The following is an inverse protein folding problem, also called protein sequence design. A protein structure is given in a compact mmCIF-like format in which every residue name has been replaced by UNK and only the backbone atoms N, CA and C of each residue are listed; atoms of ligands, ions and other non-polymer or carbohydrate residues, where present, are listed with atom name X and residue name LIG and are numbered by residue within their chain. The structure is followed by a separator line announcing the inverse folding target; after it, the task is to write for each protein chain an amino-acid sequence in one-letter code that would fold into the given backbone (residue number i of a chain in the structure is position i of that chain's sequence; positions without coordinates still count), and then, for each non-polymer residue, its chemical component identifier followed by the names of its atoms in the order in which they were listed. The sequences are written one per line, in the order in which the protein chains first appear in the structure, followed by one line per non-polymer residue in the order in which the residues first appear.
data_IF_927510813298
#
_entry.id   IF_927510813298
#
_cell.length_a   1.000
_cell.length_b   1.000
_cell.length_c   1.000
_cell.angle_alpha   90.00
_cell.angle_beta   90.00
_cell.angle_gamma   90.00
#
_symmetry.space_group_name_H-M   'P 1'
#
loop_
_entity.id
_entity.type
_entity.pdbx_description
1 polymer ?
#
# COMPACT_ATOMS: atom_id res chain seq x y z
N UNK A 1 -49.26 -9.06 25.98
CA UNK A 1 -50.56 -8.99 26.62
C UNK A 1 -50.83 -7.43 26.84
N UNK A 2 -51.45 -6.44 26.04
CA UNK A 2 -51.06 -5.09 25.79
C UNK A 2 -51.77 -4.33 26.55
N UNK A 3 -51.72 -2.95 26.89
CA UNK A 3 -52.26 -1.78 28.08
C UNK A 3 -52.66 -0.75 26.42
N UNK A 4 -53.85 -0.44 26.59
CA UNK A 4 -54.37 0.38 25.94
C UNK A 4 -53.61 2.23 26.03
N UNK A 5 -53.58 2.93 24.94
CA UNK A 5 -54.40 4.21 24.96
C UNK A 5 -54.48 4.81 23.27
N UNK A 6 -55.48 5.33 23.15
CA UNK A 6 -55.97 5.88 21.72
C UNK A 6 -55.98 7.24 21.92
N UNK A 7 -55.32 7.82 21.06
CA UNK A 7 -55.66 8.72 19.74
C UNK A 7 -56.61 10.34 19.83
N UNK A 8 -55.46 10.92 19.22
CA UNK A 8 -56.00 12.12 18.36
C UNK A 8 -55.42 13.08 18.37
N UNK A 9 -54.92 14.36 17.21
CA UNK A 9 -54.14 15.14 16.83
C UNK A 9 -55.08 15.99 16.41
N UNK A 10 -55.41 17.31 15.33
CA UNK A 10 -54.31 18.39 16.10
C UNK A 10 -54.94 19.75 15.80
N UNK A 11 -55.09 20.90 16.25
CA UNK A 11 -55.02 22.07 15.50
C UNK A 11 -53.83 23.26 15.81
N UNK A 12 -54.10 24.27 14.88
CA UNK A 12 -53.31 25.32 14.67
C UNK A 12 -53.02 26.43 15.83
N UNK A 13 -52.19 27.06 15.70
CA UNK A 13 -52.05 29.07 16.36
C UNK A 13 -52.04 29.83 15.35
N UNK A 14 -53.02 30.83 16.15
CA UNK A 14 -52.85 31.81 15.53
C UNK A 14 -51.93 33.49 16.02
N UNK A 15 -51.22 33.41 15.46
CA UNK A 15 -51.13 34.95 15.26
C UNK A 15 -51.66 36.52 16.02
N UNK A 16 -50.73 37.28 17.04
CA UNK A 16 -51.76 38.84 17.02
C UNK A 16 -50.52 39.55 16.78
N UNK A 17 -51.03 40.82 16.08
CA UNK A 17 -50.23 41.86 15.45
C UNK A 17 -49.61 42.88 16.29
N UNK A 18 -48.85 44.07 16.67
CA UNK A 18 -49.00 45.07 16.81
C UNK A 18 -47.71 46.01 15.63
N UNK A 19 -48.73 47.26 15.19
CA UNK A 19 -48.49 47.67 14.12
C UNK A 19 -47.29 48.70 14.11
N UNK A 20 -46.31 49.43 13.65
CA UNK A 20 -46.26 50.94 12.92
C UNK A 20 -45.12 51.07 11.83
N UNK A 21 -46.12 51.60 11.10
CA UNK A 21 -45.61 52.72 9.80
C UNK A 21 -44.38 52.40 9.02
N UNK A 22 -44.21 53.13 7.58
CA UNK A 22 -45.06 53.64 7.19
C UNK A 22 -44.25 53.86 5.72
N UNK A 23 -44.85 53.54 4.07
CA UNK A 23 -44.67 53.99 3.07
C UNK A 23 -43.21 54.30 2.61
N UNK A 24 -42.83 54.01 1.60
CA UNK A 24 -43.68 54.33 -0.10
C UNK A 24 -43.05 53.70 -1.22
N UNK A 25 -43.55 52.97 -1.62
CA UNK A 25 -43.61 52.58 -2.75
C UNK A 25 -43.18 53.27 -4.43
N UNK A 26 -42.66 52.53 -5.54
CA UNK A 26 -42.89 52.93 -6.59
C UNK A 26 -42.31 51.52 -7.41
N UNK A 27 -43.11 50.55 -8.12
CA UNK A 27 -42.63 49.28 -9.47
C UNK A 27 -42.40 50.35 -10.47
N UNK A 28 -41.86 49.71 -11.43
CA UNK A 28 -42.56 49.07 -12.59
C UNK A 28 -41.28 48.85 -13.67
N UNK A 29 -40.71 47.67 -14.03
CA UNK A 29 -40.90 46.96 -15.68
C UNK A 29 -39.88 47.59 -16.93
N UNK A 30 -38.89 46.95 -17.33
CA UNK A 30 -39.31 46.44 -18.78
C UNK A 30 -38.85 47.21 -19.77
N UNK A 31 -37.51 47.13 -20.30
CA UNK A 31 -37.60 46.53 -21.79
C UNK A 31 -35.83 46.69 -21.98
N UNK A 32 -35.57 45.79 -23.16
CA UNK A 32 -34.23 45.44 -23.32
C UNK A 32 -34.28 46.95 -24.60
N UNK A 33 -33.05 47.23 -24.96
CA UNK A 33 -32.16 47.07 -26.65
C UNK A 33 -30.95 47.45 -25.94
N UNK A 34 -29.92 46.31 -27.32
CA UNK A 34 -28.81 46.25 -27.72
C UNK A 34 -28.42 47.64 -27.75
N UNK A 35 -26.80 47.55 -27.07
CA UNK A 35 -25.45 48.33 -27.86
C UNK A 35 -24.10 48.00 -27.58
N UNK A 36 -23.23 47.59 -28.62
CA UNK A 36 -22.18 47.08 -28.53
C UNK A 36 -21.07 48.80 -27.51
N UNK A 37 -20.39 47.87 -26.88
CA UNK A 37 -18.59 47.90 -26.98
C UNK A 37 -17.71 47.05 -26.58
N UNK A 38 -17.05 46.58 -27.64
CA UNK A 38 -15.44 45.65 -26.76
C UNK A 38 -14.40 46.40 -26.50
N UNK A 39 -13.79 45.80 -25.55
CA UNK A 39 -12.29 46.05 -24.93
C UNK A 39 -11.80 44.55 -24.29
N UNK A 40 -10.74 44.30 -25.12
CA UNK A 40 -9.89 43.24 -25.12
C UNK A 40 -9.30 43.10 -23.89
N UNK A 41 -9.09 42.13 -23.05
CA UNK A 41 -7.79 42.09 -22.08
C UNK A 41 -6.26 41.92 -22.30
N UNK A 42 -5.75 42.70 -21.61
CA UNK A 42 -4.08 42.95 -21.91
C UNK A 42 -3.30 41.49 -21.84
N UNK A 43 -1.97 41.96 -23.39
CA UNK A 43 -1.46 40.91 -23.90
C UNK A 43 0.09 41.51 -23.39
N UNK A 44 0.03 42.05 -22.06
CA UNK A 44 1.21 42.70 -22.02
C UNK A 44 1.83 41.98 -20.93
N UNK A 45 1.94 40.71 -20.60
CA UNK A 45 2.86 39.84 -19.87
C UNK A 45 4.06 39.12 -20.51
N UNK A 46 3.93 38.53 -21.48
CA UNK A 46 5.07 37.49 -22.20
C UNK A 46 6.08 37.86 -23.27
N UNK A 47 6.71 39.25 -22.75
CA UNK A 47 7.80 40.11 -23.57
C UNK A 47 9.53 39.59 -23.04
N UNK A 48 9.54 38.87 -21.69
CA UNK A 48 11.07 38.39 -21.10
C UNK A 48 11.27 37.07 -21.22
N UNK A 49 10.46 36.11 -21.96
CA UNK A 49 10.77 34.35 -21.62
C UNK A 49 11.94 33.88 -23.03
N UNK A 50 11.88 35.23 -24.91
CA UNK A 50 12.62 35.05 -25.27
C UNK A 50 14.09 35.11 -25.31
N UNK A 51 14.42 36.44 -24.19
CA UNK A 51 15.46 37.37 -24.32
C UNK A 51 16.60 36.33 -23.33
N UNK A 52 16.13 35.71 -22.46
CA UNK A 52 16.92 35.01 -21.42
C UNK A 52 17.45 33.63 -22.32
N UNK A 53 17.24 32.99 -23.22
CA UNK A 53 17.80 31.74 -23.90
C UNK A 53 18.51 32.16 -24.79
N UNK A 54 18.57 33.55 -25.19
CA UNK A 54 19.17 33.77 -26.88
C UNK A 54 20.69 34.09 -25.92
N UNK A 55 21.32 34.60 -24.72
CA UNK A 55 22.65 35.06 -24.11
C UNK A 55 23.14 33.82 -23.41
N UNK A 56 22.53 32.52 -23.37
CA UNK A 56 22.65 31.27 -23.17
C UNK A 56 23.94 30.53 -23.76
N UNK A 57 23.56 30.54 -24.97
CA UNK A 57 24.00 30.16 -27.00
C UNK A 57 25.33 30.52 -27.38
N UNK A 58 25.70 31.82 -26.65
CA UNK A 58 26.74 33.18 -26.97
C UNK A 58 27.82 32.89 -25.97
N UNK A 59 27.70 32.24 -24.49
CA UNK A 59 29.09 32.22 -23.76
C UNK A 59 29.23 31.03 -24.13
N UNK A 60 29.34 30.08 -24.84
CA UNK A 60 29.90 28.59 -24.99
C UNK A 60 30.95 28.88 -26.23
N UNK A 61 30.50 29.35 -27.24
CA UNK A 61 31.67 29.31 -28.10
C UNK A 61 32.74 30.45 -28.53
N UNK A 62 33.07 30.91 -27.24
CA UNK A 62 34.18 32.21 -27.19
C UNK A 62 35.15 31.34 -26.38
N UNK A 63 35.60 29.92 -26.59
CA UNK A 63 37.03 29.88 -25.75
C UNK A 63 38.10 28.71 -26.79
N UNK A 64 37.52 28.38 -27.91
CA UNK A 64 37.74 27.45 -28.89
C UNK A 64 38.14 28.01 -30.41
N UNK A 65 39.17 29.25 -30.24
CA UNK A 65 40.18 28.97 -30.96
C UNK A 65 41.24 30.26 -31.25
N UNK A 66 42.31 29.47 -30.86
CA UNK A 66 43.84 30.08 -31.26
C UNK A 66 44.83 30.02 -30.80
N UNK A 67 45.63 28.78 -31.49
CA UNK A 67 47.27 28.51 -31.62
C UNK A 67 47.26 27.21 -32.22
N UNK A 68 47.42 27.04 -33.30
CA UNK A 68 48.29 26.34 -34.06
C UNK A 68 49.73 27.41 -34.18
N UNK A 69 51.03 26.42 -33.42
CA UNK A 69 51.97 25.48 -34.60
C UNK A 69 52.30 24.58 -33.73
N UNK A 70 53.44 23.80 -34.21
CA UNK A 70 54.72 23.21 -33.61
C UNK A 70 54.62 21.80 -33.13
N UNK A 71 54.73 20.90 -33.14
CA UNK A 71 54.81 19.12 -32.45
C UNK A 71 56.21 19.43 -31.87
N UNK A 72 56.62 18.61 -30.86
CA UNK A 72 56.30 17.19 -30.86
C UNK A 72 55.98 16.53 -29.73
N UNK A 73 55.87 14.76 -30.03
CA UNK A 73 55.50 13.97 -29.28
C UNK A 73 55.62 14.13 -27.47
N UNK A 74 53.92 14.55 -26.36
CA UNK A 74 54.05 14.17 -25.58
C UNK A 74 53.15 12.82 -25.41
N UNK A 75 53.68 12.17 -24.26
CA UNK A 75 53.27 11.20 -24.16
C UNK A 75 52.29 10.90 -22.97
N UNK A 76 50.74 10.35 -22.48
CA UNK A 76 50.12 10.39 -21.61
C UNK A 76 51.14 10.07 -20.29
N UNK A 77 51.04 10.74 -18.80
CA UNK A 77 52.01 10.65 -18.07
C UNK A 77 50.86 9.52 -17.05
N UNK A 78 51.66 8.12 -16.87
CA UNK A 78 51.68 6.97 -16.51
C UNK A 78 52.97 6.89 -16.03
N UNK A 79 53.30 7.52 -14.53
CA UNK A 79 54.79 7.56 -13.79
C UNK A 79 54.86 9.31 -13.81
N UNK A 80 54.71 9.88 -13.00
CA UNK A 80 55.09 10.96 -12.09
C UNK A 80 54.55 10.86 -10.52
N UNK A 81 55.17 10.13 -9.61
CA UNK A 81 54.44 9.94 -8.29
C UNK A 81 54.53 11.48 -7.31
N UNK A 82 52.86 12.42 -7.92
CA UNK A 82 53.11 13.37 -6.75
C UNK A 82 51.75 12.77 -6.09
N UNK A 83 51.56 12.66 -4.71
CA UNK A 83 50.75 12.05 -3.82
C UNK A 83 50.24 13.06 -3.04
N UNK A 84 49.61 14.47 -3.72
CA UNK A 84 48.33 15.27 -3.07
C UNK A 84 47.74 15.95 -4.37
N UNK A 85 46.61 15.22 -4.42
CA UNK A 85 45.40 15.51 -5.52
C UNK A 85 44.00 15.40 -4.74
N UNK A 86 43.36 16.32 -4.78
CA UNK A 86 42.01 15.42 -3.53
C UNK A 86 41.55 14.94 -4.85
N UNK A 87 41.31 13.31 -4.78
CA UNK A 87 40.44 12.77 -5.23
C UNK A 87 39.13 13.06 -5.30
N UNK A 88 38.70 13.35 -6.77
CA UNK A 88 37.45 13.99 -7.35
C UNK A 88 36.23 12.58 -6.21
N UNK A 89 35.49 13.14 -5.57
CA UNK A 89 34.53 12.20 -4.92
C UNK A 89 33.37 11.28 -5.77
N UNK A 90 34.16 9.85 -5.79
CA UNK A 90 33.31 9.23 -6.92
C UNK A 90 32.14 8.55 -6.15
N UNK A 91 31.14 8.35 -7.06
CA UNK A 91 29.49 7.87 -6.10
C UNK A 91 29.63 6.44 -6.05
N UNK A 92 29.94 6.16 -4.61
CA UNK A 92 29.81 4.23 -4.69
C UNK A 92 28.83 3.98 -5.44
N UNK A 93 29.19 2.92 -6.36
CA UNK A 93 28.52 1.94 -6.89
C UNK A 93 27.71 1.28 -5.91
N UNK A 94 26.38 1.31 -6.98
CA UNK A 94 25.08 0.47 -6.06
C UNK A 94 25.61 -0.76 -5.72
N UNK A 95 24.70 -1.30 -4.25
CA UNK A 95 25.24 -3.11 -3.92
C UNK A 95 24.34 -3.82 -5.20
N UNK A 96 24.88 -4.47 -6.47
CA UNK A 96 24.42 -5.26 -7.14
C UNK A 96 23.71 -6.96 -6.41
N UNK A 97 23.68 -6.98 -5.38
CA UNK A 97 22.95 -7.64 -4.77
C UNK A 97 21.44 -6.81 -4.42
N UNK A 98 21.22 -5.76 -4.41
CA UNK A 98 19.97 -5.45 -3.96
C UNK A 98 19.21 -4.68 -5.55
N UNK A 99 17.91 -5.15 -5.10
CA UNK A 99 16.75 -4.03 -6.23
C UNK A 99 16.62 -3.08 -6.06
N UNK A 100 17.18 -1.97 -6.93
CA UNK A 100 17.30 -0.63 -6.66
C UNK A 100 15.28 0.00 -7.34
N UNK A 101 14.74 -1.53 -8.06
CA UNK A 101 13.35 -0.54 -8.15
C UNK A 101 12.48 -1.84 -7.89
N UNK A 102 12.40 -1.88 -6.70
CA UNK A 102 11.58 -2.46 -5.94
C UNK A 102 9.83 -2.53 -6.23
N UNK A 103 8.94 -3.27 -6.51
CA UNK A 103 7.61 -3.09 -6.72
C UNK A 103 6.82 -3.95 -5.83
N UNK A 104 5.97 -3.11 -5.00
CA UNK A 104 5.11 -3.75 -4.04
C UNK A 104 3.46 -4.08 -4.93
N UNK A 105 3.26 -5.34 -3.92
CA UNK A 105 1.75 -5.58 -4.48
C UNK A 105 0.85 -4.85 -3.14
N UNK A 106 -0.59 -4.14 -3.75
CA UNK A 106 -0.80 -3.88 -2.34
C UNK A 106 -2.33 -4.48 -2.99
N UNK A 107 -3.05 -5.69 -1.82
CA UNK A 107 -4.58 -6.01 -2.37
C UNK A 107 -5.13 -4.99 -1.89
N UNK A 108 -5.98 -4.93 -3.04
CA UNK A 108 -7.46 -4.26 -2.90
C UNK A 108 -8.45 -4.65 -2.31
N UNK A 109 -8.99 -3.98 -1.71
CA UNK A 109 -10.57 -3.88 -0.75
C UNK A 109 -11.54 -4.13 -1.12
N UNK A 110 -12.97 -4.75 -0.74
CA UNK A 110 -14.17 -4.41 -0.90
C UNK A 110 -14.55 -2.96 -0.92
N UNK A 111 -15.83 -2.88 -1.40
CA UNK A 111 -16.37 -1.70 -1.71
C UNK A 111 -15.44 -0.53 -2.45
N UNK A 112 -16.23 0.30 -2.74
CA UNK A 112 -15.63 1.92 -3.05
C UNK A 112 -14.65 2.71 -2.37
N UNK A 113 -14.13 2.33 -1.00
CA UNK A 113 -13.80 3.08 -0.25
C UNK A 113 -14.42 4.43 0.20
N UNK A 114 -15.27 4.98 -0.13
CA UNK A 114 -15.56 6.25 0.24
C UNK A 114 -16.51 5.87 1.44
N UNK A 115 -16.52 7.37 2.35
CA UNK A 115 -17.59 7.46 2.96
C UNK A 115 -18.99 7.84 2.56
N UNK A 116 -19.16 7.52 1.28
CA UNK A 116 -20.81 7.89 0.41
C UNK A 116 -20.24 6.58 -0.60
N UNK A 117 -21.36 6.91 -1.66
CA UNK A 117 -21.47 5.78 -2.69
C UNK A 117 -20.79 6.26 -4.23
N UNK A 118 -19.34 5.84 -4.27
CA UNK A 118 -18.55 6.38 -5.82
C UNK A 118 -19.22 5.36 -6.50
N UNK A 119 -19.17 4.46 -6.26
CA UNK A 119 -19.75 3.07 -7.60
C UNK A 119 -20.32 2.01 -6.68
N UNK A 120 -21.61 2.18 -7.94
CA UNK A 120 -22.95 1.83 -7.82
C UNK A 120 -22.56 0.09 -8.56
N UNK A 121 -21.11 -0.41 -8.74
CA UNK A 121 -20.99 -1.78 -9.31
C UNK A 121 -20.45 -2.79 -7.97
N UNK A 122 -21.50 -4.03 -8.18
CA UNK A 122 -21.49 -4.81 -6.53
C UNK A 122 -20.00 -5.55 -6.56
N UNK A 123 -18.97 -5.73 -7.30
CA UNK A 123 -17.63 -6.49 -7.27
C UNK A 123 -16.60 -5.33 -7.22
N UNK A 124 -17.08 -4.22 -7.58
CA UNK A 124 -16.21 -2.75 -7.03
C UNK A 124 -15.39 -3.19 -5.96
N UNK A 125 -13.81 -2.75 -5.76
CA UNK A 125 -12.84 -2.93 -5.07
C UNK A 125 -11.91 -1.97 -4.89
N UNK A 126 -11.25 -1.11 -3.87
CA UNK A 126 -10.35 -0.04 -3.72
C UNK A 126 -9.26 -0.35 -3.10
N UNK A 127 -8.35 0.32 -3.62
CA UNK A 127 -6.80 0.71 -2.54
C UNK A 127 -7.04 2.06 -2.08
N UNK A 128 -6.90 2.79 -0.74
CA UNK A 128 -6.81 3.81 -0.33
C UNK A 128 -5.59 4.37 -0.65
N UNK A 129 -5.58 5.74 -1.07
CA UNK A 129 -4.44 6.35 -2.02
C UNK A 129 -2.95 6.50 -0.35
N UNK A 130 -3.53 6.77 0.62
CA UNK A 130 -1.96 6.30 1.63
C UNK A 130 -1.41 5.47 1.68
N UNK A 131 -2.18 4.07 1.42
CA UNK A 131 -1.00 2.92 1.35
C UNK A 131 -0.40 2.93 0.74
N UNK A 132 -0.83 3.40 -1.00
CA UNK A 132 0.14 3.94 -2.39
C UNK A 132 1.23 4.91 -2.18
N UNK A 133 0.70 6.45 -1.53
CA UNK A 133 1.86 7.24 -0.92
C UNK A 133 2.91 6.76 -0.10
N UNK A 134 2.60 5.89 0.82
CA UNK A 134 3.19 5.30 1.69
C UNK A 134 4.39 4.52 1.62
N UNK A 135 4.15 3.49 0.45
CA UNK A 135 4.83 2.71 -0.36
C UNK A 135 5.51 3.36 -1.21
N UNK A 136 5.12 4.40 -2.10
CA UNK A 136 6.05 5.33 -3.02
C UNK A 136 6.88 6.43 -2.23
N UNK A 137 6.62 6.75 -1.10
CA UNK A 137 7.29 7.88 -0.23
C UNK A 137 8.96 7.31 0.08
N UNK A 138 9.18 5.72 0.42
CA UNK A 138 10.20 4.70 0.46
C UNK A 138 11.00 4.70 -0.62
N UNK A 139 10.26 4.43 -2.07
CA UNK A 139 10.99 4.51 -3.27
C UNK A 139 10.67 3.31 -3.56
N UNK A 140 9.74 2.64 -3.72
CA UNK A 140 9.26 1.72 -4.17
C UNK A 140 8.09 1.55 -5.47
N UNK A 141 7.64 0.94 -6.40
CA UNK A 141 6.53 1.19 -7.30
C UNK A 141 5.17 0.40 -6.63
N UNK A 142 4.00 0.66 -6.47
CA UNK A 142 3.01 0.16 -6.74
C UNK A 142 2.29 -1.33 -7.89
N UNK A 143 1.87 -2.35 -8.10
CA UNK A 143 1.06 -3.01 -8.59
C UNK A 143 -0.63 -3.29 -7.34
N UNK A 144 -1.67 -2.55 -7.97
CA UNK A 144 -2.51 -3.25 -7.40
C UNK A 144 -3.12 -4.61 -7.62
N UNK A 145 -2.96 -5.62 -6.69
CA UNK A 145 -3.60 -6.80 -6.71
C UNK A 145 -5.01 -6.60 -6.06
N UNK A 146 -5.85 -7.02 -7.26
CA UNK A 146 -7.34 -6.72 -7.02
C UNK A 146 -7.77 -8.14 -6.83
N UNK A 147 -9.01 -7.95 -5.22
CA UNK A 147 -9.08 -9.25 -4.74
C UNK A 147 -9.92 -9.84 -5.13
N UNK A 148 -10.49 -9.39 -6.34
CA UNK A 148 -11.36 -9.82 -6.87
C UNK A 148 -11.29 -10.55 -8.57
N UNK A 149 -9.91 -10.53 -9.05
CA UNK A 149 -9.46 -11.23 -10.40
C UNK A 149 -9.38 -12.01 -10.36
N UNK A 150 -9.67 -13.13 -11.84
CA UNK A 150 -9.04 -14.47 -11.60
C UNK A 150 -7.67 -14.91 -11.16
N UNK A 151 -7.98 -16.09 -10.27
CA UNK A 151 -6.61 -16.58 -9.25
C UNK A 151 -5.39 -16.32 -10.33
N UNK A 152 -5.82 -16.80 -11.74
CA UNK A 152 -4.17 -17.07 -12.31
C UNK A 152 -3.99 -15.60 -12.86
N UNK A 153 -4.65 -14.62 -13.21
CA UNK A 153 -4.68 -13.44 -13.41
C UNK A 153 -3.64 -12.46 -12.14
N UNK A 154 -4.15 -12.63 -10.22
CA UNK A 154 -3.56 -12.08 -9.28
C UNK A 154 -2.45 -13.21 -9.27
N UNK A 155 -2.30 -14.21 -9.45
CA UNK A 155 -1.04 -15.24 -8.79
C UNK A 155 0.37 -13.86 -10.31
N UNK A 156 -0.33 -14.03 -11.36
CA UNK A 156 0.78 -13.55 -12.63
C UNK A 156 0.99 -12.37 -12.17
N UNK A 157 0.41 -11.41 -11.29
CA UNK A 157 0.47 -9.94 -11.00
C UNK A 157 1.54 -10.15 -9.42
N UNK A 158 1.34 -11.53 -8.57
CA UNK A 158 2.17 -11.60 -7.31
C UNK A 158 3.45 -11.73 -8.09
N UNK A 159 3.65 -12.58 -8.93
CA UNK A 159 4.61 -12.62 -9.43
C UNK A 159 5.84 -11.93 -10.16
N UNK A 160 5.15 -10.28 -10.22
CA UNK A 160 5.36 -9.82 -10.76
C UNK A 160 5.80 -8.75 -9.59
N UNK A 161 6.12 -8.61 -8.47
CA UNK A 161 5.66 -8.34 -6.97
C UNK A 161 7.31 -8.45 -6.05
N UNK A 162 7.64 -7.63 -5.56
CA UNK A 162 8.97 -7.78 -4.38
C UNK A 162 8.27 -7.80 -2.84
N UNK A 163 7.59 -7.84 -2.84
CA UNK A 163 6.61 -8.05 -1.87
C UNK A 163 5.18 -7.14 -1.57
N UNK A 164 4.49 -7.48 -0.86
CA UNK A 164 2.80 -7.61 -0.25
C UNK A 164 2.36 -6.65 1.08
N UNK A 165 1.71 -5.47 0.94
CA UNK A 165 1.05 -4.83 1.69
C UNK A 165 -0.33 -5.80 1.56
N UNK A 166 -1.27 -5.94 2.58
CA UNK A 166 -2.47 -6.09 2.78
C UNK A 166 -3.10 -5.28 4.23
N UNK A 167 -3.99 -4.33 3.40
CA UNK A 167 -4.37 -3.46 3.79
C UNK A 167 -5.55 -3.48 5.40
N UNK A 168 -5.36 -2.41 5.66
CA UNK A 168 -7.04 -2.35 6.65
C UNK A 168 -8.61 -2.40 6.07
N UNK A 169 -9.17 -2.44 6.60
CA UNK A 169 -10.78 -3.10 6.41
C UNK A 169 -12.04 -3.41 7.30
N UNK A 170 -12.97 -3.65 6.25
CA UNK A 170 -13.89 -4.58 7.21
C UNK A 170 -14.13 -6.09 6.91
N UNK A 171 -13.72 -6.43 5.66
CA UNK A 171 -13.98 -8.06 5.33
C UNK A 171 -13.07 -8.90 5.78
N UNK A 172 -13.65 -9.64 6.94
CA UNK A 172 -13.08 -10.58 7.94
C UNK A 172 -13.81 -12.00 7.01
N UNK A 173 -14.43 -12.12 6.17
CA UNK A 173 -14.61 -13.57 5.43
C UNK A 173 -15.07 -13.65 4.04
N UNK A 174 -15.47 -14.66 3.62
CA UNK A 174 -15.83 -14.91 1.88
C UNK A 174 -14.46 -14.64 0.94
N UNK A 175 -14.73 -14.05 0.13
CA UNK A 175 -13.42 -14.17 -1.14
C UNK A 175 -12.42 -13.32 -0.81
N UNK A 176 -12.88 -12.45 0.29
CA UNK A 176 -11.88 -11.25 0.62
C UNK A 176 -10.76 -11.98 1.24
N UNK A 177 -11.25 -13.22 2.84
CA UNK A 177 -10.65 -13.81 3.61
C UNK A 177 -9.96 -14.96 2.64
N UNK A 178 -10.60 -15.39 1.78
CA UNK A 178 -10.03 -16.72 1.05
C UNK A 178 -8.66 -16.28 0.18
N UNK A 179 -8.69 -15.41 -0.61
CA UNK A 179 -7.95 -14.76 -1.53
C UNK A 179 -6.38 -14.41 -0.18
N UNK A 180 -6.64 -13.08 0.51
CA UNK A 180 -5.27 -12.95 1.51
C UNK A 180 -5.14 -14.62 2.25
N UNK A 181 -5.69 -15.61 2.50
CA UNK A 181 -5.32 -16.70 2.94
C UNK A 181 -4.59 -17.29 1.15
N UNK A 182 -4.70 -17.35 0.37
CA UNK A 182 -4.22 -17.74 -0.73
C UNK A 182 -3.04 -17.35 -1.05
N UNK A 183 -2.97 -15.80 -0.93
CA UNK A 183 -1.46 -14.80 -1.39
C UNK A 183 -0.47 -15.26 -0.64
N UNK A 184 -1.32 -15.30 1.07
CA UNK A 184 -0.40 -15.58 1.99
C UNK A 184 0.57 -16.63 1.97
N UNK A 185 -0.15 -17.96 2.29
CA UNK A 185 0.16 -19.41 1.69
C UNK A 185 1.35 -19.47 0.53
N UNK A 186 0.90 -18.59 -0.08
CA UNK A 186 1.98 -18.70 -1.68
C UNK A 186 3.19 -17.82 -0.93
N UNK A 187 3.25 -16.50 -0.62
CA UNK A 187 4.19 -16.15 -0.06
C UNK A 187 5.05 -17.04 1.06
N UNK A 188 4.63 -17.74 1.71
CA UNK A 188 5.14 -18.54 2.88
C UNK A 188 6.29 -19.52 2.07
N UNK A 189 5.36 -20.58 0.93
CA UNK A 189 6.28 -21.44 0.16
C UNK A 189 7.07 -20.80 -0.74
N UNK A 190 7.57 -19.46 -1.24
CA UNK A 190 8.32 -18.48 -1.62
C UNK A 190 9.03 -18.27 -0.73
N UNK A 191 9.21 -18.15 0.61
CA UNK A 191 10.11 -17.87 1.22
C UNK A 191 10.69 -19.58 2.02
N UNK A 192 9.88 -20.35 2.03
CA UNK A 192 10.41 -21.59 2.39
C UNK A 192 11.14 -22.06 1.58
N UNK A 193 11.01 -21.74 -0.12
CA UNK A 193 12.22 -21.92 -1.20
C UNK A 193 13.18 -20.92 -0.93
N UNK A 194 13.74 -20.29 -0.02
CA UNK A 194 14.88 -19.47 -0.32
C UNK A 194 14.29 -18.44 -0.97
N UNK A 195 13.11 -18.08 -0.99
CA UNK A 195 13.23 -16.46 -1.66
C UNK A 195 12.29 -15.24 -0.75
N UNK A 196 13.65 -14.43 -0.54
CA UNK A 196 13.27 -13.24 0.75
C UNK A 196 12.16 -12.82 -0.07
N UNK A 197 10.75 -12.72 0.70
CA UNK A 197 9.87 -12.23 0.34
C UNK A 197 8.66 -11.40 1.22
N UNK A 198 8.92 -10.03 1.76
CA UNK A 198 8.30 -9.49 2.93
C UNK A 198 6.86 -9.18 2.62
N UNK A 199 6.37 -9.35 3.61
CA UNK A 199 4.64 -9.02 3.76
C UNK A 199 4.34 -7.73 4.98
N UNK A 200 3.85 -6.83 4.64
CA UNK A 200 3.17 -5.78 6.07
C UNK A 200 1.81 -6.05 5.91
N UNK A 201 1.12 -6.06 6.91
CA UNK A 201 -0.17 -6.45 7.41
C UNK A 201 -0.86 -5.16 8.42
N UNK A 202 -1.73 -4.59 7.88
CA UNK A 202 -2.09 -3.07 9.09
C UNK A 202 -3.45 -3.33 9.36
N UNK A 203 -3.89 -3.14 9.67
CA UNK A 203 -5.44 -2.96 10.98
C UNK A 203 -6.15 -4.60 10.54
N UNK A 204 -7.03 -4.53 9.62
CA UNK A 204 -7.31 -5.78 9.18
C UNK A 204 -6.78 -7.06 8.76
N UNK A 205 -5.87 -6.35 7.81
CA UNK A 205 -4.61 -7.45 7.45
C UNK A 205 -3.98 -8.18 8.71
N UNK A 206 -3.79 -7.46 9.63
CA UNK A 206 -3.18 -8.31 10.82
C UNK A 206 -4.17 -9.08 11.34
N UNK A 207 -5.62 -8.47 11.57
CA UNK A 207 -6.67 -9.24 12.23
C UNK A 207 -6.82 -11.01 11.17
N UNK A 208 -6.71 -10.72 10.22
CA UNK A 208 -6.92 -11.98 8.70
C UNK A 208 -5.22 -12.70 9.34
N UNK A 209 -4.44 -12.36 9.35
CA UNK A 209 -3.32 -13.26 9.31
C UNK A 209 -3.12 -13.84 11.07
N UNK A 210 -3.74 -12.95 11.48
CA UNK A 210 -3.62 -13.48 13.37
C UNK A 210 -4.72 -14.87 12.89
N UNK A 211 -5.87 -15.11 12.40
CA UNK A 211 -6.87 -15.87 11.88
C UNK A 211 -6.50 -16.86 11.51
N UNK A 212 -5.36 -16.47 10.12
CA UNK A 212 -5.12 -17.69 9.45
C UNK A 212 -4.01 -18.79 9.99
N UNK A 213 -3.13 -18.10 10.69
CA UNK A 213 -2.11 -18.69 11.38
C UNK A 213 -3.05 -19.53 12.65
N UNK A 214 -3.52 -18.66 13.76
CA UNK A 214 -3.88 -19.47 14.83
C UNK A 214 -5.04 -20.17 14.48
N UNK A 215 -5.81 -20.29 12.84
CA UNK A 215 -6.53 -21.82 12.35
C UNK A 215 -7.99 -21.49 13.25
N UNK A 216 -8.34 -20.13 13.52
CA UNK A 216 -9.50 -20.12 14.83
C UNK A 216 -10.03 -18.89 14.10
N UNK A 217 -11.00 -18.86 13.67
CA UNK A 217 -11.97 -17.43 13.03
C UNK A 217 -12.46 -17.05 14.01
N UNK A 218 -12.26 -17.71 15.50
CA UNK A 218 -12.52 -16.87 16.44
C UNK A 218 -11.52 -15.70 17.48
N UNK A 219 -10.59 -15.96 17.15
CA UNK A 219 -9.26 -16.04 17.93
C UNK A 219 -9.45 -14.52 18.37
N UNK A 220 -10.21 -13.61 17.38
CA UNK A 220 -10.40 -11.96 17.90
C UNK A 220 -10.97 -11.56 18.98
N UNK A 221 -10.88 -10.64 19.75
CA UNK A 221 -11.45 -10.01 20.90
C UNK A 221 -11.60 -8.71 20.40
N UNK A 222 -12.79 -8.29 20.99
CA UNK A 222 -13.64 -6.77 21.08
C UNK A 222 -12.78 -5.70 21.46
N UNK A 223 -12.35 -4.88 21.19
CA UNK A 223 -11.60 -3.62 21.70
C UNK A 223 -12.35 -2.24 21.79
N UNK A 224 -12.04 -1.27 22.17
CA UNK A 224 -12.79 0.12 22.44
C UNK A 224 -11.14 1.38 21.38
N UNK A 225 -10.90 0.82 20.20
CA UNK A 225 -10.12 0.98 19.56
C UNK A 225 -9.85 1.82 18.38
N UNK A 226 -11.54 2.24 18.57
CA UNK A 226 -11.69 3.44 16.78
C UNK A 226 -11.07 4.88 17.31
N UNK A 227 -10.82 5.78 16.21
CA UNK A 227 -10.54 6.34 16.31
C UNK A 227 -9.89 7.17 17.21
N UNK A 228 -8.30 6.60 17.49
CA UNK A 228 -7.50 7.25 18.86
C UNK A 228 -6.31 6.78 18.06
N UNK A 229 -5.47 8.35 18.41
CA UNK A 229 -4.26 8.55 18.56
C UNK A 229 -3.76 7.64 19.57
N UNK A 230 -2.88 7.00 20.03
CA UNK A 230 -2.19 6.35 20.82
C UNK A 230 -0.38 5.97 20.95
N UNK A 231 -0.13 5.44 22.16
CA UNK A 231 1.30 5.08 22.08
C UNK A 231 1.69 3.38 22.04
N UNK A 232 2.64 3.25 21.90
CA UNK A 232 3.09 1.98 21.56
C UNK A 232 3.65 1.63 22.22
N UNK A 233 3.56 0.57 23.77
CA UNK A 233 4.25 -0.33 24.65
C UNK A 233 5.30 -1.12 24.06
N UNK A 234 6.69 -0.52 24.25
CA UNK A 234 7.50 -1.85 23.93
C UNK A 234 7.37 -3.15 24.89
N UNK A 235 7.76 -5.23 24.30
CA UNK A 235 7.27 -5.73 25.21
C UNK A 235 9.08 -5.45 25.82
N UNK A 236 9.07 -6.35 26.66
CA UNK A 236 10.41 -6.80 27.49
C UNK A 236 11.70 -7.11 26.63
N UNK A 237 12.60 -7.17 26.73
CA UNK A 237 13.54 -7.63 26.45
C UNK A 237 13.67 -7.88 24.56
N UNK A 238 12.95 -6.84 23.74
CA UNK A 238 12.96 -7.43 22.62
C UNK A 238 14.13 -6.73 22.21
N UNK A 239 15.02 -7.84 20.54
CA UNK A 239 15.67 -7.05 20.07
C UNK A 239 15.66 -6.31 18.93
N UNK A 240 15.53 -4.66 19.30
CA UNK A 240 15.27 -3.55 17.95
C UNK A 240 15.81 -3.37 16.98
N UNK A 241 17.14 -4.15 16.86
CA UNK A 241 18.51 -4.24 15.94
C UNK A 241 17.91 -4.93 14.55
N UNK A 242 16.60 -6.14 14.96
CA UNK A 242 16.56 -7.38 14.37
C UNK A 242 15.04 -6.46 13.61
N UNK A 243 14.12 -5.73 14.23
CA UNK A 243 13.11 -5.58 14.21
C UNK A 243 12.28 -4.25 12.98
N UNK A 244 10.96 -4.27 12.84
CA UNK A 244 10.87 -2.57 11.94
C UNK A 244 11.93 -1.03 12.75
N UNK A 245 12.03 -1.61 13.81
CA UNK A 245 12.11 -0.07 15.11
C UNK A 245 13.60 0.12 14.87
N UNK A 246 14.65 -1.12 13.69
CA UNK A 246 15.62 -0.85 13.77
C UNK A 246 16.37 0.47 13.77
N UNK A 247 15.32 1.47 12.57
CA UNK A 247 16.01 2.58 11.85
C UNK A 247 15.62 3.68 12.70
N UNK A 248 14.60 3.38 14.05
CA UNK A 248 14.36 4.88 14.37
C UNK A 248 15.04 5.41 15.16
N UNK A 249 15.11 7.07 15.72
CA UNK A 249 16.26 7.64 16.08
C UNK A 249 16.17 7.28 17.37
N UNK A 250 16.86 7.02 18.58
CA UNK A 250 16.48 6.88 20.23
C UNK A 250 15.94 7.39 20.66
N UNK A 251 15.43 8.99 20.59
CA UNK A 251 14.12 10.05 21.15
C UNK A 251 13.34 9.46 20.44
N UNK A 252 13.28 9.51 19.13
CA UNK A 252 11.63 9.26 18.46
C UNK A 252 11.54 7.27 19.00
N UNK A 253 12.21 6.73 18.88
CA UNK A 253 11.71 5.46 19.76
C UNK A 253 11.03 5.21 21.07
N UNK A 254 11.74 6.52 21.75
CA UNK A 254 11.11 6.44 23.26
C UNK A 254 10.02 7.18 23.50
N UNK A 255 9.59 8.17 22.45
CA UNK A 255 8.62 9.18 21.82
C UNK A 255 7.44 8.43 21.71
N UNK A 256 7.63 7.11 21.03
CA UNK A 256 6.43 6.37 20.48
C UNK A 256 5.71 5.56 21.71
N UNK A 257 6.50 5.46 23.02
CA UNK A 257 5.87 5.31 23.95
C UNK A 257 5.02 6.36 25.26
N UNK A 258 5.49 7.12 24.54
CA UNK A 258 5.28 8.48 25.52
C UNK A 258 3.93 9.31 24.96
N UNK A 259 3.85 9.73 24.02
CA UNK A 259 3.39 10.57 22.93
C UNK A 259 2.07 9.88 21.63
N UNK A 260 1.63 10.27 21.66
CA UNK A 260 0.21 9.78 20.64
C UNK A 260 0.42 10.06 19.38
N UNK A 261 1.73 9.30 18.71
CA UNK A 261 2.17 9.06 17.61
C UNK A 261 1.26 7.89 16.69
N UNK A 262 0.90 7.20 16.58
CA UNK A 262 -0.03 6.45 16.06
C UNK A 262 -1.34 6.54 15.79
N UNK A 263 -2.20 6.21 14.59
CA UNK A 263 -3.54 6.03 14.30
C UNK A 263 -3.70 4.75 14.70
N UNK A 264 -4.79 4.73 15.86
CA UNK A 264 -5.88 3.15 15.47
C UNK A 264 -7.01 3.47 15.46
N UNK A 265 -7.56 2.23 14.94
CA UNK A 265 -8.76 2.52 14.08
C UNK A 265 -9.70 1.16 14.24
N UNK A 266 -9.99 0.69 15.25
CA UNK A 266 -10.31 -1.03 14.72
C UNK A 266 -10.97 -1.24 16.10
N UNK A 267 -11.91 -2.32 15.68
CA UNK A 267 -12.81 -2.85 17.10
C UNK A 267 -12.83 -3.47 17.30
N UNK A 268 -12.04 -4.88 16.94
CA UNK A 268 -11.15 -6.07 17.05
C UNK A 268 -9.62 -5.87 17.13
N UNK A 269 -9.05 -7.22 17.70
CA UNK A 269 -7.85 -7.19 17.55
C UNK A 269 -7.69 -8.73 18.27
N UNK A 270 -6.68 -8.78 19.05
CA UNK A 270 -5.89 -9.98 20.00
C UNK A 270 -5.26 -9.35 21.49
N UNK A 271 -5.55 -9.91 22.30
CA UNK A 271 -5.03 -9.68 23.56
C UNK A 271 -3.59 -10.35 23.70
N UNK A 272 -2.83 -9.25 24.55
CA UNK A 272 -1.59 -10.58 24.84
C UNK A 272 -1.75 -12.03 25.40
N UNK A 273 -2.47 -12.10 26.47
CA UNK A 273 -3.03 -13.91 26.83
C UNK A 273 -3.69 -14.45 25.92
N UNK A 274 -4.34 -14.26 24.99
CA UNK A 274 -5.23 -14.76 24.25
C UNK A 274 -4.21 -15.12 22.63
N UNK A 275 -3.53 -14.36 22.30
CA UNK A 275 -2.22 -14.30 21.62
C UNK A 275 -1.16 -15.92 22.33
N UNK A 276 -0.77 -15.41 23.30
CA UNK A 276 0.56 -16.46 24.03
C UNK A 276 -0.27 -17.88 24.51
N UNK A 277 -1.97 -18.17 24.61
CA UNK A 277 -2.40 -19.16 24.57
C UNK A 277 -2.64 -20.32 23.45
N UNK A 278 -2.46 -19.71 22.16
CA UNK A 278 -2.42 -19.93 20.60
C UNK A 278 -0.96 -20.49 20.69
N UNK A 279 -0.97 -21.90 20.72
CA UNK A 279 0.57 -22.60 20.43
C UNK A 279 1.19 -21.73 19.08
N UNK A 280 -0.02 -21.97 17.68
CA UNK A 280 0.51 -21.82 16.41
C UNK A 280 1.28 -19.84 16.25
N UNK A 281 0.19 -19.23 17.15
CA UNK A 281 0.48 -17.75 17.49
C UNK A 281 2.06 -17.36 17.66
N UNK A 282 1.66 -17.88 19.17
CA UNK A 282 3.02 -17.89 19.67
C UNK A 282 4.65 -18.51 19.09
N UNK A 283 4.33 -19.79 18.64
CA UNK A 283 5.44 -20.17 17.76
C UNK A 283 5.77 -19.27 16.62
N UNK A 284 5.18 -18.80 15.95
CA UNK A 284 5.26 -17.94 14.66
C UNK A 284 5.51 -16.61 14.58
N UNK A 285 4.61 -15.68 15.56
CA UNK A 285 4.83 -14.66 15.74
C UNK A 285 5.39 -14.09 16.61
N UNK A 286 6.09 -13.29 17.09
CA UNK A 286 6.46 -12.29 18.43
C UNK A 286 6.05 -11.24 18.60
N UNK A 287 5.75 -10.54 19.37
CA UNK A 287 4.96 -9.38 20.21
C UNK A 287 6.61 -8.37 20.16
N UNK A 288 5.94 -7.28 19.54
CA UNK A 288 6.74 -6.20 19.39
C UNK A 288 6.72 -5.06 20.55
N UNK A 289 5.23 -4.81 20.72
CA UNK A 289 4.02 -3.89 20.66
C UNK A 289 2.72 -3.90 21.71
N UNK A 290 2.43 -3.68 22.37
CA UNK A 290 1.37 -3.55 22.75
C UNK A 290 0.71 -1.97 23.07
N UNK A 291 -0.94 -1.74 22.81
CA UNK A 291 -1.35 -0.50 23.05
C UNK A 291 -2.64 -0.44 23.92
N UNK A 292 -3.14 0.22 24.52
CA UNK A 292 -4.55 0.03 25.13
C UNK A 292 -5.59 1.14 24.70
N UNK A 293 -6.83 0.59 24.97
CA UNK A 293 -7.56 0.57 24.09
C UNK A 293 -8.80 1.74 25.40
N UNK A 294 -9.65 2.59 24.63
CA UNK A 294 -9.95 3.81 25.51
C UNK A 294 -10.99 3.33 27.28
N UNK A 295 -10.73 2.14 27.18
CA UNK A 295 -11.08 0.98 28.20
C UNK A 295 -10.01 0.94 29.10
N UNK A 296 -9.03 0.87 28.93
CA UNK A 296 -7.49 0.58 29.02
C UNK A 296 -7.39 -0.90 29.34
N UNK A 297 -7.82 -1.94 27.83
CA UNK A 297 -7.88 -3.21 28.01
C UNK A 297 -6.54 -2.96 26.92
N UNK A 298 -5.85 -3.76 27.32
CA UNK A 298 -4.01 -4.59 26.39
C UNK A 298 -4.75 -5.27 25.20
N UNK A 299 -3.99 -4.79 23.86
CA UNK A 299 -3.86 -5.08 23.21
C UNK A 299 -2.50 -5.64 22.46
N UNK A 300 -2.59 -6.26 21.69
CA UNK A 300 -1.21 -6.37 21.08
C UNK A 300 -1.61 -5.43 19.32
N UNK A 301 -0.55 -4.75 19.11
CA UNK A 301 -0.34 -3.50 18.34
C UNK A 301 0.62 -3.74 17.26
N UNK A 302 1.77 -4.70 17.47
CA UNK A 302 3.01 -4.89 16.78
C UNK A 302 3.01 -6.15 17.00
N UNK A 303 3.60 -6.70 15.48
CA UNK A 303 4.29 -8.22 15.80
C UNK A 303 5.04 -8.39 14.68
N UNK A 304 5.89 -9.26 14.33
CA UNK A 304 6.89 -9.95 13.63
C UNK A 304 7.18 -11.40 13.60
N UNK A 305 7.32 -11.78 12.30
CA UNK A 305 7.53 -13.60 12.02
C UNK A 305 8.81 -13.77 13.01
N UNK A 306 8.70 -14.66 13.39
CA UNK A 306 10.25 -15.30 13.91
C UNK A 306 11.26 -16.23 12.60
N UNK A 307 10.52 -16.52 11.58
CA UNK A 307 11.31 -16.97 10.28
C UNK A 307 11.15 -16.64 9.24
N UNK A 308 9.85 -15.46 9.14
CA UNK A 308 9.30 -15.29 7.92
C UNK A 308 9.51 -13.31 8.09
N UNK A 309 10.06 -12.47 6.82
CA UNK A 309 10.18 -11.23 6.86
C UNK A 309 8.56 -10.44 6.71
N UNK A 310 7.94 -11.21 7.86
CA UNK A 310 6.25 -10.68 8.07
C UNK A 310 6.68 -9.86 9.12
N UNK A 311 5.71 -8.72 9.09
CA UNK A 311 5.52 -7.41 9.98
C UNK A 311 4.14 -7.16 10.20
N UNK A 312 3.52 -7.33 10.95
CA UNK A 312 1.98 -6.56 10.62
C UNK A 312 1.69 -5.80 12.57
N UNK A 313 0.90 -4.42 12.03
CA UNK A 313 0.82 -3.65 12.84
C UNK A 313 -1.01 -3.62 13.10
N UNK A 314 -1.69 -3.47 14.16
CA UNK A 314 -2.75 -3.15 14.61
C UNK A 314 -3.09 -2.02 13.92
N UNK A 315 -2.28 -0.96 14.45
CA UNK A 315 -2.56 0.75 13.83
C UNK A 315 -2.41 0.75 12.23
N UNK A 316 -2.70 2.40 11.77
CA UNK A 316 -2.06 2.96 10.97
C UNK A 316 -0.91 3.55 10.54
N UNK A 317 0.35 2.98 10.10
CA UNK A 317 1.65 3.72 9.84
C UNK A 317 1.56 4.86 8.72
N UNK A 318 0.24 4.34 7.39
CA UNK A 318 0.30 5.12 6.52
C UNK A 318 -0.70 6.54 7.05
N UNK A 319 -1.26 6.42 8.15
CA UNK A 319 -2.49 7.96 8.20
C UNK A 319 -1.46 8.90 8.07
N UNK A 320 -0.76 9.36 9.21
CA UNK A 320 -0.27 10.31 10.07
C UNK A 320 0.11 11.75 8.85
N UNK A 321 1.05 10.63 7.57
CA UNK A 321 1.60 11.92 6.54
C UNK A 321 0.43 11.99 5.12
N UNK A 322 -0.64 11.27 5.36
CA UNK A 322 -1.65 10.91 4.46
C UNK A 322 -3.04 11.14 3.84
N UNK A 323 -3.49 10.86 5.48
CA UNK A 323 -5.23 10.72 5.72
C UNK A 323 -5.07 12.32 6.42
N UNK A 324 -6.27 13.07 5.98
CA UNK A 324 -6.82 14.40 6.85
C UNK A 324 -8.01 14.15 7.37
N UNK A 325 -9.09 13.08 7.23
CA UNK A 325 -10.48 12.29 7.55
C UNK A 325 -10.87 12.81 8.53
N UNK A 326 -9.70 12.29 9.81
CA UNK A 326 -10.13 12.85 11.26
C UNK A 326 -9.29 13.29 12.12
N UNK A 327 -9.60 14.03 13.13
CA UNK A 327 -8.91 15.69 13.75
C UNK A 327 -7.90 14.55 14.31
N UNK A 328 -8.26 13.65 15.30
CA UNK A 328 -7.41 12.85 16.13
C UNK A 328 -6.03 12.11 15.09
N UNK A 329 -5.77 12.06 13.51
CA UNK A 329 -4.78 11.58 13.16
C UNK A 329 -3.43 12.29 13.60
N UNK A 330 -2.20 11.67 14.12
CA UNK A 330 -0.84 12.31 14.17
C UNK A 330 -0.74 12.97 13.44
N UNK A 331 -0.51 14.20 13.05
CA UNK A 331 0.11 15.01 11.89
C UNK A 331 1.73 15.78 13.00
N UNK A 332 1.96 15.83 13.61
CA UNK A 332 3.29 16.29 13.98
C UNK A 332 4.70 15.59 13.32
N UNK A 333 5.90 16.95 13.69
CA UNK A 333 6.69 16.05 12.32
C UNK A 333 7.23 14.56 13.58
N UNK A 334 7.18 14.23 14.69
CA UNK A 334 7.20 13.08 14.40
C UNK A 334 6.86 11.89 14.22
N UNK A 335 5.61 12.35 14.03
CA UNK A 335 3.92 11.28 13.60
C UNK A 335 4.66 10.73 11.77
N UNK A 336 4.98 12.28 11.36
CA UNK A 336 5.64 11.95 10.21
C UNK A 336 6.57 11.07 9.88
N UNK A 337 7.83 11.39 10.89
CA UNK A 337 9.13 10.35 10.83
C UNK A 337 8.44 8.98 11.52
N UNK A 338 7.57 8.54 12.43
CA UNK A 338 7.34 7.25 12.11
C UNK A 338 6.67 6.38 10.82
N UNK A 339 6.05 7.04 9.89
CA UNK A 339 5.15 6.73 8.54
C UNK A 339 6.63 6.45 8.15
N UNK A 340 7.23 7.72 7.64
CA UNK A 340 8.26 7.46 7.02
C UNK A 340 9.82 6.45 7.20
N UNK A 341 9.78 6.03 8.82
CA UNK A 341 10.51 4.99 9.10
C UNK A 341 10.45 3.42 9.33
N UNK A 342 8.50 3.20 8.78
CA UNK A 342 8.19 2.18 8.48
C UNK A 342 8.04 1.57 7.11
N UNK A 343 7.87 3.08 6.54
CA UNK A 343 7.78 2.56 5.11
C UNK A 343 9.32 2.32 4.28
N UNK A 344 10.22 3.36 4.98
CA UNK A 344 11.30 2.67 4.39
C UNK A 344 12.04 1.48 5.09
N UNK A 345 11.54 0.61 6.00
CA UNK A 345 11.93 -0.31 6.50
C UNK A 345 11.38 -1.64 5.61
N UNK A 346 10.29 -1.40 4.94
CA UNK A 346 9.65 -2.58 4.23
C UNK A 346 9.74 -2.11 2.75
N UNK A 347 10.30 -1.29 2.28
CA UNK A 347 10.76 -1.27 0.78
C UNK A 347 11.94 -1.65 0.79
N UNK A 348 12.90 -1.36 1.79
CA UNK A 348 14.34 -2.24 2.79
C UNK A 348 14.84 -3.47 2.58
N UNK A 349 13.43 -4.57 2.81
CA UNK A 349 13.16 -5.27 2.82
C UNK A 349 13.46 -6.07 1.76
N UNK A 350 11.88 -5.72 1.03
CA UNK A 350 11.91 -5.81 -0.31
C UNK A 350 12.91 -5.24 -1.30
N UNK A 351 14.18 -4.08 -1.26
CA UNK A 351 15.27 -4.75 -2.26
C UNK A 351 16.12 -5.87 -1.68
N UNK A 352 15.82 -6.72 -0.85
CA UNK A 352 16.29 -8.18 -1.13
C UNK A 352 16.12 -8.93 -1.88
N UNK A 353 14.57 -8.89 -1.90
CA UNK A 353 13.86 -9.68 -2.96
C UNK A 353 14.96 -10.05 -4.41
N UNK A 354 15.42 -10.94 -4.72
CA UNK A 354 16.04 -11.68 -5.98
C UNK A 354 14.81 -11.28 -7.55
N UNK A 355 13.69 -11.20 -6.95
CA UNK A 355 12.97 -11.23 -8.11
C UNK A 355 12.77 -9.82 -9.14
N UNK A 356 13.13 -10.28 -10.74
CA UNK A 356 13.35 -9.73 -11.06
C UNK A 356 12.77 -9.65 -12.69
N UNK A 357 10.99 -8.92 -12.61
CA UNK A 357 9.88 -9.67 -13.50
C UNK A 357 10.39 -8.62 -14.74
N UNK A 358 10.14 -8.80 -16.01
CA UNK A 358 9.51 -8.42 -16.90
C UNK A 358 9.32 -6.64 -17.28
N UNK A 359 10.67 -5.64 -17.37
CA UNK A 359 9.64 -3.95 -17.02
C UNK A 359 8.73 -4.07 -17.86
N UNK A 360 8.49 -4.65 -19.24
CA UNK A 360 7.25 -4.38 -19.84
C UNK A 360 5.95 -4.84 -18.90
N UNK A 361 5.77 -5.91 -18.91
CA UNK A 361 5.15 -6.48 -17.75
C UNK A 361 4.74 -6.00 -16.57
N UNK A 362 5.56 -5.63 -15.86
CA UNK A 362 5.62 -4.19 -14.51
C UNK A 362 4.62 -3.40 -15.16
N UNK A 363 5.54 -2.58 -15.86
CA UNK A 363 4.74 -1.25 -16.28
C UNK A 363 3.25 -1.39 -16.80
N UNK A 364 3.01 -2.67 -17.40
CA UNK A 364 1.59 -2.34 -17.66
C UNK A 364 0.35 -2.51 -16.46
N UNK A 365 1.15 -3.12 -15.47
CA UNK A 365 0.55 -3.56 -13.99
C UNK A 365 0.75 -2.24 -12.64
N UNK A 366 1.55 -1.46 -13.21
CA UNK A 366 1.42 -0.45 -11.94
C UNK A 366 0.51 0.38 -12.15
N UNK A 367 0.46 1.18 -10.54
CA UNK A 367 -0.96 1.50 -9.90
C UNK A 367 -0.74 3.13 -11.06
N UNK A 368 0.19 3.56 -11.37
CA UNK A 368 0.20 4.73 -12.96
C UNK A 368 -0.67 4.47 -13.80
N UNK A 369 -1.44 3.34 -14.26
CA UNK A 369 -2.22 3.35 -15.20
C UNK A 369 -3.57 3.41 -14.46
N UNK A 370 -4.38 4.13 -13.40
CA UNK A 370 -5.07 4.30 -12.72
C UNK A 370 -5.21 5.75 -12.28
N UNK A 371 -6.00 6.54 -12.06
CA UNK A 371 -6.33 7.91 -11.22
C UNK A 371 -7.15 7.61 -10.26
N UNK A 372 -7.08 8.27 -8.59
CA UNK A 372 -7.13 7.97 -7.62
C UNK A 372 -8.50 9.31 -8.04
N UNK A 373 -9.50 8.36 -7.59
CA UNK A 373 -10.54 9.34 -6.75
C UNK A 373 -11.03 10.27 -5.47
N UNK A 374 -10.90 11.33 -5.45
CA UNK A 374 -11.22 12.45 -4.65
C UNK A 374 -12.75 12.44 -3.57
N UNK A 375 -12.16 11.71 -2.61
CA UNK A 375 -13.26 11.20 -1.69
C UNK A 375 -13.64 11.92 -0.36
N UNK A 376 -12.28 12.57 0.22
CA UNK A 376 -12.32 13.41 1.62
C UNK A 376 -13.42 14.49 1.49
N UNK A 377 -13.59 14.94 0.75
CA UNK A 377 -15.14 16.03 1.01
C UNK A 377 -15.98 15.97 2.07
N UNK A 378 -16.26 14.58 2.01
CA UNK A 378 -17.34 14.62 3.59
C UNK A 378 -16.61 14.74 4.63
N UNK A 379 -15.19 15.05 4.76
CA UNK A 379 -14.83 15.33 6.18
C UNK A 379 -14.60 13.99 6.82
N UNK A 380 -14.54 13.11 6.36
CA UNK A 380 -14.48 11.54 7.10
C UNK A 380 -14.04 10.50 6.03
N UNK A 381 -13.41 9.49 6.66
CA UNK A 381 -12.91 8.38 5.66
C UNK A 381 -11.84 8.42 5.08
N UNK A 382 -11.64 7.48 3.97
CA UNK A 382 -10.03 8.08 2.90
C UNK A 382 -10.42 9.63 2.57
N UNK A 383 -9.11 10.26 1.82
CA UNK A 383 -9.06 11.53 1.08
C UNK A 383 -9.38 11.07 -0.16
N UNK A 384 -8.05 9.81 -0.62
CA UNK A 384 -8.39 9.56 -1.86
C UNK A 384 -8.09 8.15 -2.16
N UNK A 385 -9.04 7.88 -3.05
CA UNK A 385 -8.91 6.06 -3.42
C UNK A 385 -9.04 5.83 -4.74
N UNK A 386 -8.42 4.43 -4.92
CA UNK A 386 -8.08 4.10 -6.65
C UNK A 386 -9.44 3.12 -6.37
N UNK A 387 -10.26 3.21 -7.43
CA UNK A 387 -11.58 2.30 -7.24
C UNK A 387 -11.32 0.79 -9.10
N UNK A 388 -11.70 0.16 -8.55
CA UNK A 388 -11.23 -0.86 -9.20
C UNK A 388 -12.60 -1.51 -9.44
N UNK A 389 -12.65 -1.46 -10.60
CA UNK A 389 -14.22 -2.11 -11.03
C UNK A 389 -14.24 -2.69 -12.70
N UNK A 390 -15.12 -4.13 -13.03
CA UNK A 390 -14.91 -4.30 -14.28
C UNK A 390 -15.00 -3.35 -15.13
N UNK A 391 -14.30 -3.04 -16.17
CA UNK A 391 -15.09 -2.39 -17.21
C UNK A 391 -15.48 -3.00 -18.28
N UNK A 392 -16.91 -2.66 -18.44
CA UNK A 392 -17.56 -3.42 -19.26
C UNK A 392 -16.86 -3.24 -20.36
N UNK A 393 -16.49 -4.36 -21.34
CA UNK A 393 -16.32 -4.34 -22.31
C UNK A 393 -17.15 -3.16 -23.22
N UNK A 394 -16.00 -2.87 -24.05
CA UNK A 394 -17.01 -1.82 -25.26
C UNK A 394 -17.97 -2.47 -25.55
N UNK A 395 -19.36 -2.29 -25.54
CA UNK A 395 -20.02 -2.64 -26.32
C UNK A 395 -19.91 -2.73 -28.00
N UNK A 396 -19.29 -3.63 -28.32
CA UNK A 396 -18.81 -3.57 -29.70
C UNK A 396 -20.51 -3.83 -30.58
N UNK A 397 -20.79 -2.47 -30.55
CA UNK A 397 -22.57 -2.40 -31.53
C UNK A 397 -21.83 -3.88 -32.97
N UNK A 398 -22.23 -4.73 -33.13
CA UNK A 398 -21.55 -4.88 -34.33
C UNK A 398 -23.38 -4.27 -35.39
N UNK A 399 -22.75 -3.49 -35.95
CA UNK A 399 -23.13 -3.04 -37.22
C UNK A 399 -22.66 -3.00 -38.15
N UNK A 400 -22.27 -3.72 -39.30
CA UNK A 400 -21.49 -3.78 -40.51
C UNK A 400 -21.00 -5.07 -40.35
N UNK A 401 -21.79 -6.08 -40.55
CA UNK A 401 -20.89 -7.42 -41.14
C UNK A 401 -21.52 -7.33 -42.48
N UNK A 402 -20.62 -7.06 -43.73
CA UNK A 402 -20.99 -7.66 -45.22
C UNK A 402 -20.67 -9.35 -45.23
N UNK A 403 -22.40 -9.69 -45.46
CA UNK A 403 -22.13 -10.96 -46.05
C UNK A 403 -21.25 -10.98 -46.47
N UNK A 404 -20.37 -12.22 -46.63
CA UNK A 404 -19.72 -13.35 -47.61
C UNK A 404 -18.57 -14.14 -47.31
N UNK A 405 -18.42 -15.07 -46.59
CA UNK A 405 -17.70 -16.47 -46.81
C UNK A 405 -18.00 -17.94 -45.91
N UNK A 406 -18.79 -18.61 -46.32
CA UNK A 406 -19.24 -19.97 -46.46
C UNK A 406 -17.35 -20.72 -46.43
N UNK A 407 -16.66 -21.20 -45.84
CA UNK A 407 -16.43 -22.73 -46.12
C UNK A 407 -15.84 -23.29 -44.51
N UNK A 408 -15.90 -24.09 -44.34
CA UNK A 408 -15.02 -25.77 -43.67
C UNK A 408 -14.52 -25.73 -42.42
N UNK A 409 -14.89 -25.93 -41.42
CA UNK A 409 -14.15 -26.29 -40.03
C UNK A 409 -13.60 -27.75 -40.48
N UNK A 410 -12.72 -28.22 -40.32
CA UNK A 410 -11.82 -29.50 -40.35
C UNK A 410 -10.31 -28.99 -39.49
N UNK A 411 -10.71 -30.35 -38.38
CA UNK A 411 -9.48 -30.24 -38.05
C UNK A 411 -8.05 -29.93 -37.16
N UNK A 412 -7.39 -30.06 -36.44
CA UNK A 412 -6.19 -30.06 -35.36
C UNK A 412 -6.79 -30.58 -34.19
N UNK A 413 -6.95 -32.37 -33.71
CA UNK A 413 -6.75 -32.61 -32.58
C UNK A 413 -4.88 -32.86 -32.64
N UNK A 414 -4.37 -32.76 -31.83
CA UNK A 414 -2.34 -32.24 -31.41
C UNK A 414 -3.13 -33.31 -30.18
N UNK A 415 -2.62 -34.54 -29.74
CA UNK A 415 -1.93 -35.55 -28.54
C UNK A 415 -0.78 -34.55 -28.42
N UNK A 416 -0.39 -33.97 -26.74
CA UNK A 416 0.43 -33.99 -25.92
C UNK A 416 0.89 -35.11 -24.79
N UNK A 417 1.38 -36.03 -25.31
CA UNK A 417 1.77 -37.10 -24.52
C UNK A 417 2.92 -36.85 -23.67
N UNK A 418 2.76 -37.21 -22.09
CA UNK A 418 3.96 -36.53 -21.05
C UNK A 418 5.00 -37.40 -21.06
N UNK A 419 5.78 -37.17 -20.96
CA UNK A 419 7.27 -38.16 -20.56
C UNK A 419 7.81 -37.45 -19.51
N UNK A 420 7.61 -38.50 -18.47
CA UNK A 420 8.29 -38.11 -16.90
C UNK A 420 9.63 -38.93 -17.07
N UNK A 421 10.74 -37.88 -16.56
CA UNK A 421 11.97 -38.52 -16.46
C UNK A 421 12.46 -38.45 -14.71
N UNK A 422 12.74 -39.44 -14.30
CA UNK A 422 13.04 -39.70 -13.11
C UNK A 422 14.58 -39.02 -12.85
N UNK A 423 14.88 -38.09 -11.74
CA UNK A 423 16.14 -37.59 -11.14
C UNK A 423 16.30 -38.01 -9.58
N UNK A 424 17.25 -39.09 -9.71
CA UNK A 424 17.72 -39.27 -8.29
C UNK A 424 18.47 -38.47 -7.25
N UNK A 425 17.95 -38.03 -5.64
CA UNK A 425 18.73 -37.47 -5.14
C UNK A 425 19.95 -38.28 -4.07
N UNK A 426 21.21 -37.52 -4.51
CA UNK A 426 22.13 -38.06 -3.24
C UNK A 426 22.54 -37.14 -1.96
N UNK A 427 22.55 -37.35 -0.77
CA UNK A 427 23.08 -36.63 0.12
C UNK A 427 24.17 -35.79 0.71
N UNK A 428 24.40 -35.09 0.48
CA UNK A 428 25.13 -33.93 1.49
C UNK A 428 25.21 -33.72 3.21
N UNK A 429 26.22 -34.16 3.59
CA UNK A 429 26.39 -33.68 4.92
C UNK A 429 26.78 -32.33 5.78
N UNK A 430 26.35 -31.37 6.48
CA UNK A 430 26.95 -30.76 7.68
C UNK A 430 27.95 -29.32 7.09
N UNK A 431 27.67 -28.04 8.18
CA UNK A 431 27.31 -28.48 9.78
C UNK A 431 26.69 -26.95 10.39
N UNK A 432 26.51 -27.67 11.97
CA UNK A 432 25.62 -26.45 12.75
C UNK A 432 26.65 -25.36 13.23
N UNK A 433 25.71 -23.99 13.52
CA UNK A 433 26.22 -23.12 14.42
C UNK A 433 24.96 -22.26 14.61
N UNK A 434 23.59 -22.18 15.38
CA UNK A 434 23.86 -20.94 16.67
C UNK A 434 22.80 -21.91 17.18
N UNK A 435 22.27 -21.73 18.47
CA UNK A 435 21.48 -22.38 19.68
C UNK A 435 20.52 -20.87 20.18
N UNK A 436 19.51 -20.72 19.39
CA UNK A 436 18.44 -20.70 20.76
C UNK A 436 17.09 -20.45 19.88
N UNK A 437 15.57 -20.40 19.94
CA UNK A 437 14.21 -21.13 19.10
C UNK A 437 14.83 -22.43 18.20
N UNK A 438 14.92 -23.49 18.57
CA UNK A 438 14.50 -24.69 17.99
C UNK A 438 14.18 -25.34 19.04
N UNK A 439 13.01 -25.87 19.27
CA UNK A 439 11.97 -26.67 19.79
C UNK A 439 10.72 -27.26 19.04
N UNK A 440 10.52 -28.50 18.24
CA UNK A 440 9.14 -29.00 17.80
C UNK A 440 8.91 -28.35 16.35
N UNK A 441 9.95 -29.31 15.76
CA UNK A 441 8.82 -29.17 14.08
C UNK A 441 9.48 -30.74 13.53
N UNK A 442 9.49 -31.65 14.42
CA UNK A 442 9.88 -32.77 13.90
C UNK A 442 8.87 -34.40 14.39
N UNK A 443 7.96 -33.48 14.84
CA UNK A 443 6.98 -34.60 15.04
C UNK A 443 5.48 -35.21 14.62
N UNK A 444 5.20 -34.50 13.21
CA UNK A 444 3.75 -34.74 12.54
C UNK A 444 4.07 -35.32 11.02
N UNK A 445 5.07 -35.67 10.59
CA UNK A 445 5.00 -35.80 9.19
C UNK A 445 5.56 -37.64 8.85
N UNK A 446 4.68 -38.55 9.78
CA UNK A 446 4.35 -40.04 9.55
C UNK A 446 3.30 -40.63 10.23
N UNK A 447 2.38 -40.26 9.51
CA UNK A 447 0.55 -40.90 9.63
C UNK A 447 -0.08 -40.65 8.65
N UNK A 448 -0.17 -41.91 7.95
CA UNK A 448 -1.21 -41.26 6.57
C UNK A 448 -0.17 -41.87 4.75
N UNK A 449 0.13 -42.83 4.95
CA UNK A 449 0.51 -43.34 3.60
C UNK A 449 -0.07 -45.19 3.67
N UNK A 450 -1.38 -45.35 3.65
CA UNK A 450 -1.81 -47.00 3.84
C UNK A 450 -3.70 -46.51 3.64
N UNK A 451 -3.61 -47.17 2.61
CA UNK A 451 -5.46 -47.25 2.78
C UNK A 451 -5.97 -46.69 1.48
N UNK A 452 -5.72 -46.78 0.05
CA UNK A 452 -6.92 -46.82 -1.21
C UNK A 452 -6.70 -48.24 -2.20
N UNK A 453 -6.82 -48.82 -2.08
CA UNK A 453 -7.33 -49.86 -3.08
C UNK A 453 -8.60 -49.46 -4.07
#
# INVERSE_FOLDING_TARGET
MPSHFLSNSPSTPTTKTSDLQNDTAVSLTSTSSSSSSSTAPDMWSYLWIPFLMSLSKELTLARAATATTSSPSILPPSQLADDDSPSVPRCSAPDIKLNYRPVIGILSHPGDGASGRLNNETNASYIAASYVKFVESAGARVIPLIYNEPREILFEKLNLVNGVLFTGGWAKTGLYFDTVKAIFKEILAKNDAGFHFPVYAICLGFEILTMIISEDNQILETFNGADQASTLQFMNNINIKGTVFRRFPPDLLKRLSTDCLVMQNHHYGISPQRFQESEHLSSFLEILTTSTDEDNQVYVSTVQACGYPVTAFQWHPEKNAFEWGLSMIPHSEDAIQVTQHIANFFVSEARKSLNRPSSRKVLANLIYNYSPTYCGKAGKGYDEVYIFAEQKAPKYTSTNAPENASQTNQRTRSLFQIHLANTTVQPFHLPTQNHQCFVLLLGGILERCEAAW
#
